data_IF_198384166188
#
_entry.id   IF_198384166188
#
_cell.length_a   1.000
_cell.length_b   1.000
_cell.length_c   1.000
_cell.angle_alpha   90.00
_cell.angle_beta   90.00
_cell.angle_gamma   90.00
#
_symmetry.space_group_name_H-M   'P 1'
#
loop_
_entity.id
_entity.type
_entity.pdbx_description
1 polymer ?
#
# COMPACT_ATOMS: atom_id res chain seq x y z
N UNK A 1 -12.01 -10.08 -11.99
CA UNK A 1 -11.43 -8.46 -12.90
C UNK A 1 -11.00 -7.57 -12.04
N UNK A 2 -9.78 -6.63 -12.16
CA UNK A 2 -8.97 -5.71 -11.42
C UNK A 2 -9.82 -4.73 -11.58
N UNK A 3 -10.52 -4.41 -10.57
CA UNK A 3 -11.61 -3.20 -9.54
C UNK A 3 -10.59 -1.84 -10.59
N UNK A 4 -11.74 -1.34 -10.97
CA UNK A 4 -11.29 0.22 -12.26
C UNK A 4 -12.17 1.10 -11.14
N UNK A 5 -11.90 2.25 -10.92
CA UNK A 5 -12.47 3.56 -10.36
C UNK A 5 -14.11 3.45 -9.92
N UNK A 6 -14.87 2.83 -10.78
CA UNK A 6 -16.03 2.80 -10.88
C UNK A 6 -16.51 1.91 -10.73
N UNK A 7 -16.16 0.79 -10.18
CA UNK A 7 -16.49 -0.64 -9.87
C UNK A 7 -16.08 -1.26 -8.68
N UNK A 8 -16.01 -1.60 -7.70
CA UNK A 8 -15.50 -1.75 -6.74
C UNK A 8 -16.56 -3.10 -6.03
N UNK A 9 -16.99 -4.09 -6.93
CA UNK A 9 -17.81 -5.22 -6.86
C UNK A 9 -17.46 -6.12 -5.80
N UNK A 10 -16.60 -6.51 -5.14
CA UNK A 10 -15.95 -7.02 -3.99
C UNK A 10 -15.24 -6.52 -3.17
N UNK A 11 -15.35 -5.02 -2.83
CA UNK A 11 -15.01 -4.33 -2.02
C UNK A 11 -13.43 -4.03 -1.69
N UNK A 12 -12.80 -4.53 -2.77
CA UNK A 12 -11.50 -4.65 -2.50
C UNK A 12 -10.48 -3.41 -2.22
N UNK A 13 -11.08 -1.82 -2.64
CA UNK A 13 -10.53 -1.17 -2.16
C UNK A 13 -10.63 -0.23 -0.93
N UNK A 14 -12.00 -0.61 -0.27
CA UNK A 14 -11.65 -0.19 1.37
C UNK A 14 -11.53 -1.29 2.44
N UNK A 15 -11.30 -2.82 1.77
CA UNK A 15 -10.50 -3.56 2.29
C UNK A 15 -8.94 -3.66 2.50
N UNK A 16 -8.49 -2.87 1.45
CA UNK A 16 -7.00 -2.91 1.69
C UNK A 16 -6.95 -1.48 2.18
N UNK A 17 -7.42 -0.20 2.11
CA UNK A 17 -7.43 0.84 2.69
C UNK A 17 -7.88 0.60 4.43
N UNK A 18 -9.10 -0.79 4.57
CA UNK A 18 -8.72 -1.22 6.25
C UNK A 18 -7.68 -1.45 7.12
N UNK A 19 -7.07 -2.75 6.04
CA UNK A 19 -5.71 -3.21 5.97
C UNK A 19 -4.32 -1.79 6.70
N UNK A 20 -4.55 -1.03 5.34
CA UNK A 20 -3.38 0.08 5.41
C UNK A 20 -3.39 0.93 6.84
N UNK A 21 -4.86 1.21 6.99
CA UNK A 21 -5.25 2.01 8.10
C UNK A 21 -5.02 0.80 10.04
N UNK A 22 -5.24 0.01 9.58
CA UNK A 22 -4.97 -1.15 10.81
C UNK A 22 -2.65 -1.08 11.13
N UNK A 23 -2.47 -1.42 9.96
CA UNK A 23 -0.66 -1.37 9.73
C UNK A 23 -0.49 0.03 10.79
N UNK A 24 -0.89 1.68 9.85
CA UNK A 24 -0.16 2.01 10.20
C UNK A 24 -0.57 2.53 11.65
N UNK A 25 -2.13 2.88 11.83
CA UNK A 25 -2.27 3.56 13.32
C UNK A 25 -1.89 2.56 14.60
N UNK A 26 -1.74 0.96 14.50
CA UNK A 26 -1.15 0.42 15.53
C UNK A 26 0.22 0.22 15.34
N UNK A 27 0.91 1.05 14.17
CA UNK A 27 2.30 0.99 13.79
C UNK A 27 3.20 -0.29 14.16
N UNK A 28 2.03 -1.40 13.16
CA UNK A 28 2.87 -2.63 12.94
C UNK A 28 3.62 -3.08 12.11
N UNK A 29 4.90 -3.22 11.98
CA UNK A 29 5.96 -3.22 10.65
C UNK A 29 5.70 -4.63 9.63
N UNK A 30 5.36 -4.57 8.66
CA UNK A 30 4.65 -6.05 7.77
C UNK A 30 5.66 -6.13 6.70
N UNK A 31 6.33 -6.94 6.03
CA UNK A 31 6.57 -7.33 4.74
C UNK A 31 5.35 -7.81 4.14
N UNK A 32 4.66 -7.35 3.34
CA UNK A 32 3.33 -7.71 2.53
C UNK A 32 3.80 -8.60 1.46
N UNK A 33 4.95 -8.68 0.68
CA UNK A 33 5.30 -9.38 -0.17
C UNK A 33 5.95 -10.90 0.12
N UNK A 34 6.18 -10.96 1.30
CA UNK A 34 6.26 -12.17 2.23
C UNK A 34 5.10 -12.42 2.58
N UNK A 35 3.52 -11.79 2.75
CA UNK A 35 2.52 -13.06 3.19
C UNK A 35 1.93 -13.05 1.73
N UNK A 36 1.79 -12.29 0.92
CA UNK A 36 1.65 -12.30 -0.82
C UNK A 36 1.83 -13.46 -0.81
N UNK A 37 3.36 -14.18 -0.97
CA UNK A 37 3.62 -15.29 -1.49
C UNK A 37 3.29 -16.45 -0.20
N UNK A 38 3.07 -16.44 0.53
CA UNK A 38 2.67 -17.24 1.37
C UNK A 38 1.11 -17.57 1.03
N UNK A 39 0.14 -16.76 0.89
CA UNK A 39 -1.20 -16.60 0.29
C UNK A 39 -1.16 -17.11 -0.96
N UNK A 40 -0.29 -16.97 -1.75
CA UNK A 40 0.07 -17.35 -3.15
C UNK A 40 0.13 -19.11 -3.73
N UNK A 41 0.91 -19.69 -2.55
CA UNK A 41 1.57 -20.56 -2.77
C UNK A 41 0.94 -21.83 -3.01
N UNK A 42 -0.83 -21.64 -2.65
CA UNK A 42 -1.30 -22.93 -3.52
C UNK A 42 -2.44 -22.32 -4.49
N UNK A 43 -1.53 -21.43 -5.10
CA UNK A 43 -2.40 -20.64 -6.71
C UNK A 43 -1.76 -20.59 -7.36
N UNK A 44 -1.96 -21.56 -8.75
CA UNK A 44 -1.08 -21.57 -9.81
C UNK A 44 -1.43 -20.01 -10.60
N UNK A 45 -0.26 -19.52 -10.56
CA UNK A 45 0.19 -18.48 -11.69
C UNK A 45 0.22 -17.34 -10.53
N UNK A 46 0.00 -17.64 -9.33
CA UNK A 46 0.50 -15.94 -8.13
C UNK A 46 1.62 -15.29 -8.13
N UNK A 47 2.66 -16.18 -8.91
CA UNK A 47 3.79 -15.21 -8.61
C UNK A 47 3.64 -13.40 -9.67
N UNK A 48 2.89 -13.48 -10.61
CA UNK A 48 2.87 -12.10 -11.30
C UNK A 48 2.03 -10.72 -11.10
N UNK A 49 1.09 -11.26 -9.65
CA UNK A 49 -0.25 -11.16 -9.32
C UNK A 49 0.58 -10.12 -7.75
N UNK A 50 1.49 -10.47 -7.15
CA UNK A 50 2.12 -9.97 -6.02
C UNK A 50 2.77 -8.75 -6.46
N UNK A 51 3.84 -8.15 -7.51
CA UNK A 51 3.67 -6.92 -7.84
C UNK A 51 2.58 -5.83 -8.22
N UNK A 52 1.48 -6.63 -8.60
CA UNK A 52 0.28 -5.79 -8.82
C UNK A 52 -0.73 -5.15 -8.12
N UNK A 53 -0.71 -6.39 -6.89
CA UNK A 53 -1.53 -6.19 -5.03
C UNK A 53 -0.58 -5.51 -4.71
N UNK A 54 0.90 -5.04 -4.57
CA UNK A 54 1.51 -5.03 -3.58
C UNK A 54 1.51 -2.56 -3.98
N UNK A 55 1.54 -3.44 -5.68
CA UNK A 55 1.31 -1.86 -6.23
C UNK A 55 -0.33 -1.07 -5.92
N UNK A 56 -1.19 -2.12 -5.90
CA UNK A 56 -2.62 -1.56 -5.75
C UNK A 56 -2.69 -0.94 -4.26
N UNK A 57 -2.02 -1.88 -2.99
CA UNK A 57 -1.48 -1.04 -1.76
C UNK A 57 -0.97 0.32 -1.60
N UNK A 58 -0.17 -0.01 -2.53
CA UNK A 58 0.05 1.35 -3.09
C UNK A 58 -0.24 2.63 -3.32
N UNK A 59 -1.29 2.26 -4.36
CA UNK A 59 -2.07 3.37 -4.13
C UNK A 59 -3.04 3.83 -3.35
N UNK A 60 -3.65 2.72 -2.37
CA UNK A 60 -4.52 3.15 -1.22
C UNK A 60 -3.54 3.98 -0.02
N UNK A 61 -2.49 3.61 0.12
CA UNK A 61 -1.81 4.51 0.72
C UNK A 61 -1.61 5.71 0.30
N UNK A 62 -1.18 5.89 -1.23
CA UNK A 62 -0.96 7.35 -1.65
C UNK A 62 -2.61 7.92 -1.10
N UNK A 63 -3.67 7.71 -1.16
CA UNK A 63 -4.49 8.45 -1.14
C UNK A 63 -5.01 8.79 0.35
N UNK A 64 -4.41 7.36 1.34
CA UNK A 64 -4.64 7.82 2.31
C UNK A 64 -3.61 9.37 3.27
N UNK A 65 -2.34 9.14 2.25
CA UNK A 65 -1.48 10.09 3.16
C UNK A 65 -2.29 11.58 2.95
N UNK A 66 -2.58 11.50 1.55
CA UNK A 66 -3.23 12.93 0.85
C UNK A 66 -4.28 13.27 1.54
N UNK A 67 -5.19 12.28 1.96
CA UNK A 67 -6.03 12.58 3.06
C UNK A 67 -5.60 13.33 4.60
N UNK A 68 -4.40 12.68 4.63
CA UNK A 68 -4.09 13.24 6.29
C UNK A 68 -2.91 14.54 5.84
N UNK A 69 -3.15 15.21 4.24
CA UNK A 69 -2.69 16.49 4.12
C UNK A 69 -1.13 16.27 4.05
N UNK A 70 -0.29 15.22 3.52
CA UNK A 70 0.78 14.93 3.11
C UNK A 70 1.02 15.66 1.32
N UNK A 71 1.90 16.02 1.09
CA UNK A 71 2.05 16.75 -0.44
C UNK A 71 2.27 15.66 -1.02
N UNK A 72 1.98 15.71 -2.30
CA UNK A 72 1.93 14.69 -3.22
C UNK A 72 3.15 14.58 -4.21
N UNK A 73 4.50 15.60 -3.73
CA UNK A 73 5.33 15.19 -4.54
C UNK A 73 6.64 14.28 -3.59
N UNK A 74 6.36 14.98 -1.93
CA UNK A 74 6.72 14.09 -1.12
C UNK A 74 6.62 12.36 -0.89
N UNK A 75 5.03 12.21 -1.47
CA UNK A 75 4.67 10.92 -1.45
C UNK A 75 5.36 10.10 -2.44
N UNK A 76 5.32 10.51 -3.52
CA UNK A 76 5.78 10.17 -5.02
C UNK A 76 7.52 10.04 -5.00
N UNK A 77 8.28 11.15 -4.23
CA UNK A 77 9.76 10.95 -4.04
C UNK A 77 10.17 9.48 -3.06
N UNK A 78 9.25 9.30 -1.89
CA UNK A 78 9.57 8.10 -1.11
C UNK A 78 8.80 6.69 -1.63
N UNK A 79 7.85 6.09 -2.42
CA UNK A 79 7.60 5.51 -3.06
C UNK A 79 7.98 4.94 -4.19
N UNK A 80 8.98 3.99 -3.97
CA UNK A 80 9.23 3.41 -5.25
C UNK A 80 8.09 1.58 -5.41
N UNK A 81 8.42 1.02 -6.65
CA UNK A 81 7.61 0.07 -7.48
C UNK A 81 8.08 -1.66 -5.88
N UNK A 82 9.17 -1.53 -5.23
CA UNK A 82 9.93 -2.12 -4.55
C UNK A 82 9.39 -1.96 -3.18
N UNK A 83 9.12 -0.65 -2.50
CA UNK A 83 8.56 -0.31 -1.25
C UNK A 83 7.51 -1.14 -0.69
N UNK A 84 8.05 -2.12 0.18
CA UNK A 84 6.60 -3.12 0.90
C UNK A 84 6.72 -2.68 2.10
N UNK A 85 7.30 -2.12 3.00
CA UNK A 85 6.63 -2.05 4.54
C UNK A 85 5.78 -0.27 4.50
N UNK A 86 4.73 -0.81 4.39
CA UNK A 86 3.78 0.83 4.34
C UNK A 86 3.90 1.59 5.74
N UNK A 87 4.83 0.93 7.04
CA UNK A 87 4.93 2.48 8.04
C UNK A 87 5.80 2.83 7.82
N UNK A 88 7.01 2.02 7.22
CA UNK A 88 8.26 2.96 6.84
C UNK A 88 7.88 3.61 6.19
N UNK A 89 7.39 3.48 4.83
CA UNK A 89 6.94 4.89 3.85
C UNK A 89 6.26 5.52 4.40
N UNK A 90 5.37 5.82 5.48
CA UNK A 90 4.83 6.60 6.76
C UNK A 90 6.03 7.46 6.65
N UNK A 91 7.00 7.20 7.72
CA UNK A 91 7.75 7.52 8.66
C UNK A 91 8.69 7.97 7.42
N UNK A 92 9.14 8.08 6.17
CA UNK A 92 9.51 8.62 5.49
C UNK A 92 9.61 9.40 4.76
N UNK A 93 7.93 9.83 4.82
CA UNK A 93 7.36 11.04 3.99
C UNK A 93 7.13 11.79 5.45
N UNK A 94 6.95 11.60 6.86
CA UNK A 94 6.48 12.42 7.46
C UNK A 94 8.36 13.29 7.98
N UNK A 95 9.15 12.34 7.95
CA UNK A 95 10.30 12.89 7.67
C UNK A 95 11.14 13.67 6.73
N UNK A 96 10.99 13.84 5.57
CA UNK A 96 11.07 14.80 4.48
C UNK A 96 9.96 15.47 4.98
N UNK A 97 8.97 15.45 5.25
CA UNK A 97 8.17 16.71 5.42
C UNK A 97 8.39 17.67 6.39
N UNK A 98 9.24 16.83 7.73
CA UNK A 98 9.73 17.62 8.26
C UNK A 98 10.88 18.52 8.37
N UNK A 99 11.24 18.51 7.51
CA UNK A 99 12.78 19.13 6.74
C UNK A 99 12.42 20.00 5.87
N UNK A 100 11.28 20.36 4.95
CA UNK A 100 11.41 21.14 3.81
C UNK A 100 10.12 22.28 4.47
#
# INVERSE_FOLDING_TARGET
>A
EKPTGSKDPFALRRAALGVVRILIENRVRLALTSIFAKAFANFAGGANQQSDLLAFFHDRLKVYLRDQGARHDLIDAVITPQSDDLLQIVRRVEALGSLL
#
